data_IF_777346185639
#
_entry.id   IF_777346185639
#
_cell.length_a   1.000
_cell.length_b   1.000
_cell.length_c   1.000
_cell.angle_alpha   90.00
_cell.angle_beta   90.00
_cell.angle_gamma   90.00
#
_symmetry.space_group_name_H-M   'P 1'
#
loop_
_entity.id
_entity.type
_entity.pdbx_description
1 polymer ?
#
# COMPACT_ATOMS: atom_id res chain seq x y z
N UNK A 1 27.35 23.27 13.77
CA UNK A 1 28.37 24.14 13.63
C UNK A 1 27.82 24.85 12.20
N UNK A 2 27.58 24.63 10.68
CA UNK A 2 27.09 25.33 9.54
C UNK A 2 25.57 25.90 9.82
N UNK A 3 24.77 25.31 10.59
CA UNK A 3 24.01 26.43 10.73
C UNK A 3 23.56 27.51 11.92
N UNK A 4 24.60 27.01 13.08
CA UNK A 4 24.90 28.22 14.32
C UNK A 4 23.67 27.88 14.84
N UNK A 5 22.45 26.93 14.88
CA UNK A 5 21.54 26.62 15.52
C UNK A 5 21.54 25.75 16.85
N UNK A 6 21.11 26.16 17.89
CA UNK A 6 21.29 25.38 19.42
C UNK A 6 20.14 24.24 19.11
N UNK A 7 20.84 22.70 19.68
CA UNK A 7 20.00 21.41 19.66
C UNK A 7 19.84 20.88 20.82
N UNK A 8 18.65 20.67 21.10
CA UNK A 8 18.18 19.81 22.91
C UNK A 8 19.02 18.70 22.53
N UNK A 9 19.93 18.34 24.28
CA UNK A 9 20.17 17.13 24.20
C UNK A 9 19.46 16.19 24.73
N UNK A 10 19.04 15.12 24.01
CA UNK A 10 17.71 14.30 24.56
C UNK A 10 18.08 12.93 25.08
N UNK A 11 17.85 12.02 25.96
CA UNK A 11 18.25 11.12 26.22
C UNK A 11 16.77 9.93 25.70
N UNK A 12 17.14 9.01 24.82
CA UNK A 12 15.96 8.39 24.22
C UNK A 12 16.26 7.18 24.26
N UNK A 13 15.49 5.95 24.18
CA UNK A 13 15.71 4.55 24.12
C UNK A 13 16.55 3.54 22.71
N UNK A 14 16.17 4.78 21.90
CA UNK A 14 16.37 4.31 20.63
C UNK A 14 17.95 4.09 20.20
N UNK A 15 18.85 4.79 20.97
CA UNK A 15 20.01 5.26 20.93
C UNK A 15 21.16 3.93 21.92
N UNK A 16 21.84 3.35 21.26
CA UNK A 16 22.82 2.43 20.84
C UNK A 16 24.14 2.64 21.96
N UNK A 17 23.99 2.82 23.02
CA UNK A 17 25.34 3.55 23.49
C UNK A 17 26.53 2.54 23.04
N UNK A 18 26.67 2.05 23.14
CA UNK A 18 27.83 1.07 22.39
C UNK A 18 28.05 1.36 20.92
N UNK A 19 27.09 1.87 20.16
CA UNK A 19 27.49 2.00 18.69
C UNK A 19 28.14 2.90 18.59
N UNK A 20 29.03 3.25 17.59
CA UNK A 20 30.20 4.58 17.29
C UNK A 20 29.91 5.44 18.43
N UNK A 21 30.09 6.59 18.49
CA UNK A 21 29.87 7.53 19.62
C UNK A 21 29.32 7.54 20.74
N UNK A 22 27.98 7.07 21.05
CA UNK A 22 26.73 6.31 21.73
C UNK A 22 26.04 7.52 21.65
N UNK A 23 26.06 8.87 20.66
CA UNK A 23 25.38 9.90 20.42
C UNK A 23 24.63 9.84 18.64
N UNK A 24 23.33 9.73 18.67
CA UNK A 24 22.67 10.02 17.22
C UNK A 24 22.13 11.57 16.94
N UNK A 25 22.63 12.05 15.99
CA UNK A 25 21.54 13.52 15.64
C UNK A 25 20.02 13.16 14.95
N UNK A 26 19.40 13.33 15.41
CA UNK A 26 17.65 13.22 15.21
C UNK A 26 17.53 14.38 14.29
N UNK A 27 16.86 14.17 12.93
CA UNK A 27 16.21 14.76 12.04
C UNK A 27 14.98 14.39 11.66
N UNK A 28 13.62 14.85 12.65
CA UNK A 28 12.27 14.41 12.83
C UNK A 28 11.58 14.32 11.14
N UNK A 29 11.65 15.15 10.63
CA UNK A 29 10.92 15.24 9.48
C UNK A 29 11.50 14.31 8.14
N UNK A 30 12.72 13.97 7.83
CA UNK A 30 13.23 13.33 7.25
C UNK A 30 13.87 11.38 7.31
N UNK A 31 13.81 11.47 8.55
CA UNK A 31 13.77 9.72 8.89
C UNK A 31 12.27 8.86 9.82
N UNK A 32 11.91 8.33 9.31
CA UNK A 32 10.97 7.27 10.28
C UNK A 32 10.93 7.30 11.53
N UNK A 33 12.04 7.10 12.11
CA UNK A 33 12.33 6.60 13.64
C UNK A 33 12.85 7.92 13.95
N UNK A 34 13.72 8.74 13.28
CA UNK A 34 13.90 10.31 14.09
C UNK A 34 12.11 11.11 14.37
N UNK A 35 10.86 10.24 13.47
CA UNK A 35 9.93 11.18 13.44
C UNK A 35 9.20 10.68 14.68
N UNK A 36 9.62 9.59 15.13
CA UNK A 36 9.05 8.74 16.24
C UNK A 36 9.60 9.16 17.28
N UNK A 37 10.74 9.24 17.50
CA UNK A 37 11.56 10.26 18.71
C UNK A 37 11.35 10.99 19.13
N UNK A 38 11.28 12.21 17.98
CA UNK A 38 10.61 13.59 17.67
C UNK A 38 9.36 13.72 18.27
N UNK A 39 8.22 13.01 18.11
CA UNK A 39 6.97 12.88 18.67
C UNK A 39 6.96 12.51 20.13
N UNK A 40 7.75 11.69 20.75
CA UNK A 40 8.24 11.47 21.83
C UNK A 40 8.34 12.49 22.58
N UNK A 41 9.69 13.17 22.05
CA UNK A 41 10.27 14.20 23.16
C UNK A 41 9.97 15.51 22.00
N UNK A 42 8.90 15.80 21.69
CA UNK A 42 7.80 17.13 20.66
C UNK A 42 9.05 18.10 20.48
N UNK A 43 10.03 17.28 19.87
CA UNK A 43 11.23 18.10 19.08
C UNK A 43 10.44 19.04 17.65
N UNK A 44 11.24 20.03 17.43
CA UNK A 44 10.82 20.89 15.88
C UNK A 44 10.92 19.84 15.21
N UNK A 45 9.96 19.96 13.99
CA UNK A 45 10.02 19.07 12.95
C UNK A 45 10.80 20.09 11.65
N UNK A 46 12.07 20.21 11.46
CA UNK A 46 12.72 21.28 10.64
C UNK A 46 12.66 20.56 9.12
N UNK A 47 12.08 21.17 7.76
CA UNK A 47 12.12 20.65 6.58
C UNK A 47 13.49 21.15 5.81
N UNK A 48 14.08 20.19 5.18
CA UNK A 48 15.34 20.71 4.20
C UNK A 48 15.75 19.93 3.22
N UNK A 49 14.43 19.34 2.85
CA UNK A 49 14.41 18.97 1.09
C UNK A 49 13.02 19.12 0.74
N UNK A 50 12.70 19.63 -0.07
CA UNK A 50 11.15 20.09 -1.00
C UNK A 50 11.03 18.90 -1.77
N UNK A 51 10.28 18.94 -2.01
CA UNK A 51 9.32 18.09 -2.83
C UNK A 51 9.88 17.66 -3.69
N UNK A 52 10.33 18.41 -4.24
CA UNK A 52 11.33 18.30 -5.87
C UNK A 52 12.75 17.66 -5.15
N UNK A 53 13.34 17.55 -4.59
CA UNK A 53 14.42 16.99 -3.93
C UNK A 53 15.33 18.07 -3.63
N UNK A 54 15.26 19.49 -3.47
CA UNK A 54 15.66 20.69 -3.59
C UNK A 54 16.17 20.89 -1.96
N UNK A 55 16.84 21.31 -1.21
CA UNK A 55 17.75 21.96 -0.48
C UNK A 55 17.32 22.96 0.42
N UNK A 56 16.22 23.13 1.39
CA UNK A 56 15.33 24.52 1.68
C UNK A 56 15.92 24.72 2.94
N UNK A 57 15.65 26.02 3.83
CA UNK A 57 15.70 26.25 4.70
C UNK A 57 17.20 26.13 5.54
N UNK A 58 18.00 25.85 4.82
CA UNK A 58 19.66 25.65 4.95
C UNK A 58 20.60 26.88 4.86
N UNK A 59 21.80 27.15 4.95
CA UNK A 59 22.48 28.24 4.70
C UNK A 59 22.57 28.37 3.14
N UNK A 60 22.49 29.40 2.47
CA UNK A 60 22.60 30.17 1.15
C UNK A 60 23.44 29.18 0.48
N UNK A 61 24.81 28.86 0.79
CA UNK A 61 25.46 27.93 -0.36
C UNK A 61 25.18 26.82 -0.11
N UNK A 62 24.14 26.04 0.56
CA UNK A 62 23.30 24.70 0.10
C UNK A 62 21.98 24.77 -0.03
N UNK A 63 21.59 26.00 -0.77
CA UNK A 63 19.86 26.40 -1.07
C UNK A 63 20.03 25.95 -2.55
N UNK A 64 19.41 25.29 -2.82
CA UNK A 64 18.31 25.16 -4.16
C UNK A 64 19.61 23.73 -4.91
N UNK A 65 20.11 23.10 -3.99
CA UNK A 65 21.38 22.03 -4.51
C UNK A 65 20.46 20.41 -4.30
N UNK A 66 20.78 19.32 -5.32
CA UNK A 66 20.81 18.12 -5.34
C UNK A 66 21.00 17.59 -3.81
N UNK A 67 20.19 16.50 -3.10
CA UNK A 67 20.96 15.99 -2.27
C UNK A 67 21.99 15.57 -1.99
N UNK A 68 22.46 14.79 -3.10
CA UNK A 68 23.59 14.50 -3.44
C UNK A 68 25.14 15.57 -3.79
N UNK A 69 24.54 16.54 -3.81
CA UNK A 69 25.34 17.57 -4.23
C UNK A 69 25.78 18.14 -3.03
N UNK A 70 24.49 18.53 -2.31
CA UNK A 70 24.77 18.97 -1.22
C UNK A 70 25.53 18.16 0.06
N UNK A 71 25.27 17.58 0.34
CA UNK A 71 26.39 15.87 0.54
C UNK A 71 27.74 16.27 0.79
N UNK A 72 27.86 16.76 -0.44
CA UNK A 72 29.85 16.36 -1.04
C UNK A 72 30.09 17.91 -0.76
N UNK A 73 29.10 19.33 -0.60
CA UNK A 73 29.50 20.68 -0.27
C UNK A 73 29.70 20.62 1.48
N UNK A 74 28.70 20.15 2.09
CA UNK A 74 28.64 19.88 3.32
C UNK A 74 29.55 18.97 4.08
N UNK A 75 30.32 18.24 3.70
CA UNK A 75 31.47 16.99 4.44
C UNK A 75 32.79 18.19 3.62
N UNK A 76 32.89 18.71 2.85
CA UNK A 76 33.70 19.64 2.33
C UNK A 76 33.69 20.94 3.60
N UNK A 77 32.76 21.65 3.82
CA UNK A 77 32.67 22.60 4.88
C UNK A 77 33.19 22.25 6.34
N UNK A 78 32.60 21.34 6.60
CA UNK A 78 32.73 20.64 8.40
C UNK A 78 34.32 20.42 8.01
N UNK A 79 34.91 19.77 6.91
CA UNK A 79 36.03 19.65 6.82
C UNK A 79 36.69 20.72 6.80
N UNK A 80 37.24 21.99 6.45
CA UNK A 80 37.56 23.57 6.25
C UNK A 80 37.30 23.93 7.98
N UNK A 81 36.22 23.87 8.54
CA UNK A 81 35.68 24.01 9.91
C UNK A 81 36.62 23.43 10.91
N UNK A 82 37.40 21.94 10.23
CA UNK A 82 37.65 21.46 11.10
C UNK A 82 37.18 20.38 12.42
N UNK A 83 36.16 20.42 12.25
CA UNK A 83 34.78 19.60 13.24
C UNK A 83 34.72 18.13 12.71
N UNK A 84 35.24 17.66 11.96
CA UNK A 84 35.37 16.23 11.82
C UNK A 84 36.24 15.60 12.09
N UNK A 85 35.53 14.57 13.28
CA UNK A 85 36.96 13.87 13.74
C UNK A 85 37.33 12.47 12.96
N UNK A 86 36.53 11.67 12.29
CA UNK A 86 36.61 11.11 11.58
C UNK A 86 35.29 10.25 10.51
N UNK A 87 36.11 10.20 9.51
CA UNK A 87 35.07 9.55 8.80
C UNK A 87 35.08 8.14 7.91
N UNK A 88 34.03 7.28 7.83
CA UNK A 88 34.30 6.01 7.47
C UNK A 88 33.38 5.14 6.90
N UNK A 89 33.57 4.54 6.00
CA UNK A 89 32.60 3.51 4.71
C UNK A 89 31.85 3.12 5.54
N UNK A 90 30.43 3.01 5.69
CA UNK A 90 29.54 1.93 6.37
C UNK A 90 28.78 0.99 5.30
N UNK A 91 28.52 -0.12 5.40
CA UNK A 91 27.54 -0.36 4.39
C UNK A 91 25.61 -0.20 5.53
N UNK A 92 24.74 -0.01 4.60
CA UNK A 92 23.68 0.32 4.95
C UNK A 92 22.43 0.12 3.89
N UNK A 93 21.30 -0.50 4.49
CA UNK A 93 19.96 -0.62 3.03
C UNK A 93 19.51 0.39 3.15
N UNK A 94 19.45 1.33 1.74
CA UNK A 94 19.03 2.33 1.49
C UNK A 94 17.70 2.11 0.61
N UNK A 95 16.18 2.45 0.73
CA UNK A 95 15.35 2.41 -0.30
C UNK A 95 15.25 3.05 -1.81
N UNK A 96 15.39 2.89 -2.73
CA UNK A 96 15.11 2.89 -4.02
C UNK A 96 13.73 2.87 -4.81
N UNK A 97 13.21 3.61 -4.88
CA UNK A 97 11.96 3.67 -5.91
C UNK A 97 12.31 2.68 -7.21
N UNK A 98 11.15 1.53 -7.35
CA UNK A 98 11.52 0.47 -8.15
C UNK A 98 11.07 0.92 -10.23
N UNK A 99 10.81 1.90 -10.21
CA UNK A 99 10.53 2.21 -11.42
C UNK A 99 11.48 3.62 -11.91
N UNK A 100 12.07 4.43 -10.63
CA UNK A 100 12.85 5.61 -11.70
C UNK A 100 14.25 4.53 -11.02
N UNK A 101 14.59 3.89 -10.26
CA UNK A 101 15.90 3.95 -9.34
C UNK A 101 16.45 4.90 -8.41
N UNK A 102 16.04 5.74 -7.91
CA UNK A 102 16.32 6.49 -7.23
C UNK A 102 16.12 6.59 -5.55
N UNK A 103 17.03 6.95 -5.12
CA UNK A 103 17.00 7.05 -3.70
C UNK A 103 15.69 7.38 -3.11
N UNK A 104 15.07 7.28 -2.06
CA UNK A 104 13.57 7.25 -1.80
C UNK A 104 14.01 8.52 -0.75
N UNK A 105 13.25 9.61 -0.43
CA UNK A 105 13.80 11.12 0.33
C UNK A 105 12.38 10.88 1.03
N UNK A 106 12.62 10.37 2.38
CA UNK A 106 11.06 10.26 3.60
C UNK A 106 11.03 11.72 3.80
N UNK A 107 9.35 12.21 3.70
CA UNK A 107 9.27 13.40 3.73
C UNK A 107 7.93 13.56 4.72
N UNK A 108 7.39 14.69 5.33
CA UNK A 108 5.83 14.59 6.29
C UNK A 108 5.26 15.37 5.24
N UNK A 109 4.24 14.50 5.04
CA UNK A 109 3.30 15.41 4.14
C UNK A 109 1.67 15.35 5.01
N UNK A 110 1.01 15.95 4.93
CA UNK A 110 -0.65 15.37 5.55
C UNK A 110 -1.22 14.75 4.58
N UNK A 111 -2.07 14.48 5.12
CA UNK A 111 -2.76 12.68 4.61
C UNK A 111 -3.70 12.51 5.08
N UNK A 112 -4.71 11.96 4.06
CA UNK A 112 -5.93 11.20 4.45
C UNK A 112 -5.82 10.25 4.90
N UNK A 113 -5.97 10.07 6.27
CA UNK A 113 -6.28 8.48 6.99
C UNK A 113 -7.67 8.07 7.63
N UNK A 114 -7.44 7.00 6.87
CA UNK A 114 -8.85 6.21 7.46
C UNK A 114 -8.23 5.14 8.82
N UNK A 115 -9.10 5.59 10.29
CA UNK A 115 -9.14 5.09 11.25
C UNK A 115 -9.47 3.36 11.17
N UNK A 116 -8.22 2.75 10.91
CA UNK A 116 -8.90 1.19 11.14
C UNK A 116 -9.23 0.27 12.09
N UNK A 117 -8.89 0.36 13.31
CA UNK A 117 -9.21 -0.26 14.82
C UNK A 117 -10.76 -0.57 14.54
N UNK A 118 -11.36 0.45 14.74
CA UNK A 118 -12.94 0.11 14.69
C UNK A 118 -13.61 -0.38 13.96
N UNK A 119 -12.85 -0.88 12.73
CA UNK A 119 -13.18 -1.73 11.25
C UNK A 119 -13.15 -2.93 11.81
N UNK A 120 -11.66 -3.22 11.95
CA UNK A 120 -11.07 -4.41 12.14
C UNK A 120 -11.91 -5.08 13.30
N UNK A 121 -12.10 -4.35 14.35
CA UNK A 121 -12.77 -4.93 15.65
C UNK A 121 -14.15 -5.26 15.04
N UNK A 122 -15.06 -5.28 14.18
CA UNK A 122 -16.40 -5.45 13.46
C UNK A 122 -16.14 -6.72 12.83
N UNK A 123 -14.63 -6.62 11.98
CA UNK A 123 -14.45 -7.80 11.11
C UNK A 123 -13.84 -9.47 12.14
N UNK A 124 -13.06 -8.81 13.12
CA UNK A 124 -12.75 -9.94 13.85
C UNK A 124 -13.85 -10.48 14.39
N UNK A 125 -14.52 -10.17 15.25
CA UNK A 125 -15.66 -10.37 15.53
C UNK A 125 -16.95 -10.75 14.51
N UNK A 126 -16.87 -10.78 13.24
CA UNK A 126 -17.72 -11.70 12.45
C UNK A 126 -16.44 -12.95 12.22
N UNK A 127 -15.39 -12.35 11.65
CA UNK A 127 -14.92 -13.93 11.68
C UNK A 127 -14.88 -15.08 12.75
N UNK A 128 -14.43 -14.70 14.24
CA UNK A 128 -14.44 -15.47 15.18
C UNK A 128 -15.82 -16.38 15.34
N UNK A 129 -16.95 -15.34 14.78
CA UNK A 129 -18.53 -16.08 14.76
C UNK A 129 -18.51 -16.52 13.59
N UNK A 130 -17.80 -17.10 12.75
CA UNK A 130 -17.69 -17.84 11.72
C UNK A 130 -18.72 -17.92 10.94
N UNK A 131 -18.36 -16.51 10.49
CA UNK A 131 -19.63 -15.84 9.98
C UNK A 131 -19.23 -16.13 7.82
N UNK A 132 -17.96 -16.06 7.95
CA UNK A 132 -17.45 -15.88 6.98
C UNK A 132 -16.40 -17.84 6.72
N UNK A 133 -16.31 -18.57 6.12
CA UNK A 133 -16.06 -19.74 6.01
C UNK A 133 -14.47 -19.68 4.65
N UNK A 134 -13.05 -20.18 5.12
CA UNK A 134 -12.28 -19.89 4.35
C UNK A 134 -11.80 -21.13 3.84
N UNK A 135 -11.13 -20.98 2.56
CA UNK A 135 -10.54 -22.08 1.58
C UNK A 135 -9.36 -21.79 1.55
N UNK A 136 -8.04 -22.27 2.36
CA UNK A 136 -7.84 -23.20 3.47
C UNK A 136 -7.95 -22.65 4.80
N UNK A 137 -9.06 -23.46 5.49
CA UNK A 137 -9.35 -22.79 6.55
C UNK A 137 -8.40 -22.06 7.83
N UNK A 138 -6.80 -22.42 7.74
CA UNK A 138 -5.68 -21.86 8.15
C UNK A 138 -6.11 -20.32 8.01
N UNK A 139 -6.36 -19.56 6.90
CA UNK A 139 -6.04 -18.08 6.35
C UNK A 139 -7.07 -17.32 7.16
N UNK A 140 -8.46 -18.21 7.95
CA UNK A 140 -8.69 -17.02 8.98
C UNK A 140 -7.89 -16.56 9.97
N UNK A 141 -7.20 -17.58 10.56
CA UNK A 141 -6.51 -17.00 11.91
C UNK A 141 -4.95 -16.06 11.36
N UNK A 142 -4.75 -16.16 10.37
CA UNK A 142 -3.79 -15.63 9.83
C UNK A 142 -4.69 -13.54 9.22
N UNK A 143 -5.81 -13.94 9.07
CA UNK A 143 -6.42 -12.62 8.54
C UNK A 143 -6.73 -12.07 9.67
N UNK A 144 -7.25 -12.58 10.77
CA UNK A 144 -7.39 -12.62 12.51
C UNK A 144 -6.07 -11.55 12.83
N UNK A 145 -4.85 -12.28 12.20
CA UNK A 145 -4.08 -11.58 13.26
C UNK A 145 -3.27 -10.73 12.23
N UNK A 146 -3.57 -10.49 11.20
CA UNK A 146 -3.72 -9.42 10.82
C UNK A 146 -4.26 -8.10 11.20
N UNK A 147 -5.52 -8.25 11.12
CA UNK A 147 -6.59 -7.56 11.51
C UNK A 147 -6.32 -6.69 13.04
N UNK A 148 -5.37 -7.76 14.27
CA UNK A 148 -5.18 -7.39 15.20
C UNK A 148 -3.92 -6.14 15.55
N UNK A 149 -3.35 -6.35 14.52
CA UNK A 149 -1.70 -5.47 14.52
C UNK A 149 -2.37 -4.16 12.98
N UNK A 150 -3.32 -4.10 12.78
CA UNK A 150 -3.67 -3.08 11.67
C UNK A 150 -3.44 -1.81 11.95
N UNK A 151 -2.55 -0.74 10.71
CA UNK A 151 -2.65 0.48 11.49
C UNK A 151 -3.20 1.55 10.72
N UNK A 152 -3.77 2.44 11.03
CA UNK A 152 -4.70 3.36 10.41
C UNK A 152 -3.74 3.57 8.70
N UNK A 153 -4.73 3.18 7.89
CA UNK A 153 -4.84 3.62 6.76
C UNK A 153 -4.69 4.58 5.43
N UNK A 154 -3.54 4.82 5.18
CA UNK A 154 -3.43 6.54 4.42
C UNK A 154 -4.09 5.93 3.17
N UNK A 155 -5.42 6.71 2.95
CA UNK A 155 -5.74 7.10 1.21
C UNK A 155 -5.01 8.19 0.69
N UNK A 156 -4.53 9.06 0.82
CA UNK A 156 -4.45 9.86 -0.45
C UNK A 156 -3.20 9.12 -1.10
N UNK A 157 -3.22 9.55 -2.56
CA UNK A 157 -2.15 9.42 -3.28
C UNK A 157 -2.44 10.40 -4.17
N UNK A 158 -0.77 10.87 -4.43
CA UNK A 158 -0.09 12.28 -5.28
C UNK A 158 0.10 11.80 -6.75
N UNK A 159 -0.97 11.21 -7.06
CA UNK A 159 -1.03 10.56 -8.67
C UNK A 159 -1.85 11.43 -9.63
N UNK A 160 -1.86 11.95 -10.88
CA UNK A 160 -2.47 12.42 -12.01
C UNK A 160 -3.58 11.88 -11.97
N UNK A 161 -3.82 10.61 -11.69
CA UNK A 161 -4.96 9.59 -12.29
C UNK A 161 -5.88 8.15 -10.92
N UNK A 162 -6.73 9.23 -10.88
CA UNK A 162 -7.49 8.22 -9.12
C UNK A 162 -8.51 8.45 -9.67
N UNK A 163 -9.42 8.65 -8.66
CA UNK A 163 -10.63 8.69 -7.67
C UNK A 163 -10.51 9.94 -7.06
N UNK A 164 -10.85 10.99 -7.07
CA UNK A 164 -10.61 12.34 -6.51
C UNK A 164 -11.18 12.21 -4.81
N UNK A 165 -10.38 12.62 -4.00
CA UNK A 165 -11.36 12.76 -2.94
C UNK A 165 -12.04 13.80 -2.37
N UNK A 166 -13.23 13.91 -2.27
CA UNK A 166 -14.73 14.61 -2.59
C UNK A 166 -14.25 15.90 -1.01
N UNK A 167 -13.46 16.31 -0.59
CA UNK A 167 -13.07 17.36 0.37
C UNK A 167 -12.09 18.29 -0.72
N UNK A 168 -12.96 19.62 0.21
CA UNK A 168 -12.60 20.72 0.06
C UNK A 168 -11.90 21.56 1.04
N UNK A 169 -10.72 22.70 0.88
CA UNK A 169 -10.47 23.53 2.09
C UNK A 169 -10.63 24.82 1.58
N UNK A 170 -11.22 25.59 3.03
CA UNK A 170 -11.35 26.77 2.56
C UNK A 170 -10.06 27.74 2.52
N UNK A 171 -9.67 28.12 1.55
CA UNK A 171 -8.60 28.80 1.19
C UNK A 171 -8.01 30.02 2.09
N UNK A 172 -8.90 30.70 3.25
CA UNK A 172 -8.66 31.84 4.01
C UNK A 172 -8.23 30.85 5.49
N UNK A 173 -8.90 29.38 5.84
CA UNK A 173 -8.81 29.14 7.09
C UNK A 173 -8.45 27.12 6.57
N UNK A 174 -7.39 26.95 6.64
CA UNK A 174 -6.77 25.35 6.66
C UNK A 174 -7.54 24.34 7.80
N UNK A 175 -8.11 24.60 8.28
CA UNK A 175 -8.84 24.18 9.68
C UNK A 175 -10.48 23.51 8.93
N UNK A 176 -10.95 24.29 7.93
CA UNK A 176 -12.13 24.63 7.42
C UNK A 176 -12.90 23.66 6.42
N UNK A 177 -12.58 22.59 6.33
CA UNK A 177 -13.02 21.58 5.50
C UNK A 177 -14.50 20.82 5.01
N UNK A 178 -14.71 21.21 4.30
CA UNK A 178 -16.28 20.60 3.38
C UNK A 178 -16.32 19.15 2.75
N UNK A 179 -17.15 18.46 2.67
CA UNK A 179 -17.09 17.46 1.76
C UNK A 179 -18.18 17.25 0.45
N UNK A 180 -18.23 17.34 -0.58
CA UNK A 180 -19.45 17.70 -1.70
C UNK A 180 -18.95 16.46 -3.11
N UNK A 181 -20.02 16.00 -3.36
CA UNK A 181 -19.83 15.23 -4.66
C UNK A 181 -19.56 16.22 -6.12
N UNK A 182 -19.61 17.14 -5.82
CA UNK A 182 -18.94 18.53 -6.79
C UNK A 182 -17.51 17.90 -7.43
N UNK A 183 -16.97 16.77 -7.36
CA UNK A 183 -15.69 16.61 -7.36
C UNK A 183 -15.13 17.38 -8.71
N UNK A 184 -15.49 17.52 -10.00
CA UNK A 184 -15.61 17.92 -10.91
C UNK A 184 -14.62 19.42 -10.80
N UNK A 185 -15.73 20.57 -9.95
CA UNK A 185 -15.41 21.35 -9.97
C UNK A 185 -14.05 21.58 -9.17
N UNK A 186 -12.81 22.76 -9.13
CA UNK A 186 -11.61 22.83 -8.36
C UNK A 186 -11.59 23.66 -7.19
N UNK A 187 -12.78 24.61 -7.51
CA UNK A 187 -13.51 25.34 -6.33
C UNK A 187 -14.74 25.29 -6.06
N UNK A 188 -15.27 25.56 -4.89
CA UNK A 188 -16.88 25.72 -4.55
C UNK A 188 -17.13 26.91 -3.86
N UNK A 189 -17.86 27.69 -3.75
CA UNK A 189 -18.04 28.78 -2.79
C UNK A 189 -19.24 28.19 -2.30
N UNK A 190 -19.26 28.49 -0.91
CA UNK A 190 -20.31 28.14 -0.33
C UNK A 190 -20.55 29.18 1.09
N UNK A 191 -21.63 29.89 1.39
CA UNK A 191 -21.90 31.18 2.00
C UNK A 191 -20.79 32.01 1.99
N UNK A 192 -20.57 32.66 0.92
CA UNK A 192 -19.62 33.87 1.10
C UNK A 192 -17.82 33.56 0.89
N UNK A 193 -17.79 31.55 1.21
CA UNK A 193 -16.71 31.33 1.90
C UNK A 193 -16.05 30.44 0.19
N UNK A 194 -14.97 30.88 0.34
CA UNK A 194 -14.54 29.54 -1.19
C UNK A 194 -13.47 28.37 -0.65
N UNK A 195 -13.86 27.65 -1.17
CA UNK A 195 -13.11 26.24 -1.00
C UNK A 195 -12.51 25.58 -2.36
N UNK A 196 -11.17 25.39 -1.79
CA UNK A 196 -10.17 24.65 -3.12
C UNK A 196 -10.37 22.88 -2.73
N UNK A 197 -10.48 22.52 -3.78
CA UNK A 197 -11.04 20.79 -3.84
C UNK A 197 -9.63 20.11 -3.44
N UNK A 198 -9.48 19.12 -2.89
CA UNK A 198 -8.15 18.24 -2.18
C UNK A 198 -7.68 17.90 -4.04
N UNK A 199 -6.17 17.84 -3.89
CA UNK A 199 -5.40 17.40 -4.80
C UNK A 199 -5.17 15.67 -5.20
N UNK A 200 -5.06 15.51 -4.21
CA UNK A 200 -4.82 14.17 -3.45
C UNK A 200 -5.98 12.84 -4.16
N UNK A 201 -5.75 12.09 -4.61
CA UNK A 201 -6.76 10.67 -4.77
C UNK A 201 -6.57 9.75 -3.84
N UNK A 202 -7.71 8.91 -4.14
CA UNK A 202 -8.05 7.55 -3.06
C UNK A 202 -6.90 6.69 -3.04
N UNK A 203 -6.13 5.63 -2.55
CA UNK A 203 -5.83 4.76 -2.72
C UNK A 203 -6.72 3.96 -3.70
N UNK A 204 -6.69 3.34 -4.63
CA UNK A 204 -7.18 2.19 -5.53
C UNK A 204 -7.82 1.14 -4.48
N UNK A 205 -7.34 0.60 -3.45
CA UNK A 205 -7.78 -0.33 -2.82
C UNK A 205 -8.88 0.19 -1.93
N UNK A 206 -8.88 1.57 -1.35
CA UNK A 206 -10.23 2.06 -1.56
C UNK A 206 -11.65 2.05 -2.24
N UNK A 207 -11.33 1.81 -3.41
CA UNK A 207 -12.48 1.80 -4.48
C UNK A 207 -12.88 0.04 -4.50
N UNK A 208 -11.53 -0.97 -4.83
CA UNK A 208 -11.51 -2.22 -4.55
C UNK A 208 -12.10 -2.71 -3.49
N UNK A 209 -12.02 -1.94 -2.02
CA UNK A 209 -12.95 -2.71 -1.28
C UNK A 209 -14.23 -2.34 -0.99
N UNK A 210 -14.57 -1.75 -1.88
CA UNK A 210 -16.08 -1.40 -1.48
C UNK A 210 -17.04 -1.83 -3.05
N UNK A 211 -16.50 -2.62 -3.50
CA UNK A 211 -16.87 -3.54 -4.38
C UNK A 211 -18.08 -4.47 -4.07
N UNK A 212 -18.40 -5.24 -3.41
CA UNK A 212 -19.22 -6.25 -3.21
C UNK A 212 -20.47 -5.19 -2.78
N UNK A 213 -20.57 -4.15 -2.10
CA UNK A 213 -21.97 -3.61 -1.78
C UNK A 213 -22.07 -2.39 -3.07
N UNK A 214 -21.24 -1.75 -3.68
CA UNK A 214 -21.67 -0.83 -4.49
C UNK A 214 -21.91 -1.41 -5.78
N UNK A 215 -21.48 -2.87 -6.28
CA UNK A 215 -21.83 -3.61 -7.80
C UNK A 215 -23.18 -4.23 -7.32
N UNK A 216 -23.35 -4.44 -6.00
CA UNK A 216 -25.00 -5.19 -5.65
C UNK A 216 -25.76 -4.07 -5.62
N UNK A 217 -25.71 -2.82 -5.38
CA UNK A 217 -26.53 -2.08 -4.80
C UNK A 217 -26.96 -2.26 -3.49
N UNK A 218 -26.55 -2.62 -2.76
CA UNK A 218 -26.54 -3.00 -1.91
C UNK A 218 -27.59 -2.33 -0.45
N UNK A 219 -26.65 -0.95 -0.65
CA UNK A 219 -26.88 0.25 0.34
C UNK A 219 -28.33 0.92 -0.48
N UNK A 220 -28.67 1.00 -1.60
CA UNK A 220 -29.53 1.71 -1.97
C UNK A 220 -30.97 0.87 -2.52
N UNK A 221 -30.47 -0.73 -2.16
CA UNK A 221 -32.08 -1.98 -2.55
C UNK A 221 -31.83 -1.62 -3.75
N UNK A 222 -31.33 -1.37 -4.71
CA UNK A 222 -31.56 -1.84 -5.85
C UNK A 222 -31.74 -3.10 -6.40
N UNK A 223 -32.42 -3.63 -8.15
CA UNK A 223 -32.62 -4.81 -8.42
C UNK A 223 -31.35 -6.02 -7.61
N UNK A 224 -29.98 -5.63 -8.02
CA UNK A 224 -29.12 -6.62 -7.63
C UNK A 224 -28.47 -6.83 -6.06
N UNK A 225 -29.52 -5.90 -5.04
CA UNK A 225 -29.26 -6.28 -3.55
C UNK A 225 -29.83 -7.56 -3.50
N UNK A 226 -30.49 -8.25 -4.03
CA UNK A 226 -30.71 -9.65 -3.50
C UNK A 226 -29.22 -10.80 -3.78
N UNK A 227 -28.25 -10.52 -4.01
CA UNK A 227 -27.20 -10.83 -4.80
C UNK A 227 -25.79 -10.61 -3.35
N UNK A 228 -26.47 -9.32 -2.66
CA UNK A 228 -25.83 -9.24 -1.31
C UNK A 228 -26.51 -9.90 0.11
N UNK A 229 -25.38 -10.47 0.55
CA UNK A 229 -23.74 -11.06 0.59
C UNK A 229 -23.68 -11.83 -0.43
N UNK A 230 -22.66 -11.64 -1.40
CA UNK A 230 -22.48 -12.92 -2.04
C UNK A 230 -22.00 -14.24 -1.24
N UNK A 231 -22.51 -15.64 -2.45
CA UNK A 231 -22.06 -16.87 -1.54
C UNK A 231 -20.51 -16.93 -1.88
N UNK A 232 -19.66 -16.80 -2.83
CA UNK A 232 -18.35 -17.04 -2.91
C UNK A 232 -17.52 -15.94 -3.02
N UNK A 233 -16.85 -15.30 -2.68
CA UNK A 233 -15.31 -14.87 -2.62
C UNK A 233 -14.48 -15.74 -3.47
N UNK A 234 -13.66 -15.61 -4.70
CA UNK A 234 -12.80 -16.60 -5.28
C UNK A 234 -11.46 -15.18 -5.43
N UNK A 235 -10.35 -15.61 -4.77
CA UNK A 235 -8.91 -15.00 -5.32
C UNK A 235 -7.05 -15.23 -4.82
N UNK A 236 -6.65 -14.65 -5.47
CA UNK A 236 -5.38 -15.17 -4.98
C UNK A 236 -4.96 -14.98 -3.84
N UNK A 237 -4.27 -16.07 -2.73
CA UNK A 237 -3.69 -15.60 -1.64
C UNK A 237 -3.19 -14.91 -1.09
N UNK A 238 -2.34 -14.20 -2.11
CA UNK A 238 -1.63 -12.69 -1.74
C UNK A 238 -2.69 -11.44 -1.66
N UNK A 239 -3.96 -11.24 -1.84
CA UNK A 239 -4.44 -10.60 -1.93
C UNK A 239 -5.59 -10.48 -0.46
N UNK A 240 -5.35 -11.55 0.51
CA UNK A 240 -5.84 -12.02 1.69
C UNK A 240 -6.27 -10.55 3.01
N UNK A 241 -4.84 -9.74 2.77
CA UNK A 241 -4.72 -8.67 3.53
C UNK A 241 -5.06 -7.22 2.75
N UNK A 242 -4.80 -7.37 1.81
CA UNK A 242 -5.34 -6.18 0.71
C UNK A 242 -6.62 -6.10 0.70
N UNK A 243 -7.10 -7.31 -0.28
CA UNK A 243 -8.35 -6.73 -1.06
C UNK A 243 -9.57 -7.74 0.28
N UNK A 244 -9.56 -8.71 0.53
CA UNK A 244 -10.74 -9.22 1.46
C UNK A 244 -11.01 -8.84 3.31
N UNK A 245 -9.76 -8.41 3.60
CA UNK A 245 -9.89 -8.44 4.85
C UNK A 245 -10.35 -6.45 4.82
N UNK A 246 -10.19 -5.31 3.57
CA UNK A 246 -11.05 -4.06 3.46
C UNK A 246 -12.05 -4.72 3.01
N UNK A 247 -12.60 -5.30 2.01
CA UNK A 247 -13.77 -5.96 1.38
C UNK A 247 -14.91 -6.28 2.84
N UNK A 248 -14.32 -6.87 3.66
CA UNK A 248 -15.29 -7.27 4.97
C UNK A 248 -15.46 -6.10 6.22
N UNK A 249 -13.98 -5.24 6.17
CA UNK A 249 -14.46 -4.46 7.00
C UNK A 249 -15.15 -3.23 6.30
N UNK A 250 -14.89 -2.83 5.36
CA UNK A 250 -16.27 -1.75 4.70
C UNK A 250 -17.16 -2.49 4.07
N UNK A 251 -17.82 -3.37 3.92
CA UNK A 251 -18.77 -4.28 3.77
C UNK A 251 -19.71 -3.89 5.67
N UNK A 252 -19.63 -4.10 6.65
CA UNK A 252 -19.70 -4.61 8.01
C UNK A 252 -19.95 -2.77 8.44
N UNK A 253 -18.91 -1.69 8.15
CA UNK A 253 -19.30 -0.60 8.33
C UNK A 253 -20.34 0.00 7.63
N UNK A 254 -20.91 -0.16 6.51
CA UNK A 254 -21.38 0.45 5.20
C UNK A 254 -22.66 -0.39 5.10
N UNK A 255 -23.15 -2.01 5.82
CA UNK A 255 -24.39 -2.40 5.20
C UNK A 255 -23.92 -3.41 6.86
N UNK A 256 -23.64 -3.05 7.45
CA UNK A 256 -23.94 -4.39 8.70
C UNK A 256 -24.11 -6.04 8.45
N UNK A 257 -23.54 -6.25 7.48
CA UNK A 257 -23.23 -7.61 7.07
C UNK A 257 -21.95 -8.06 6.57
N UNK A 258 -21.85 -8.90 6.33
CA UNK A 258 -20.22 -9.48 5.90
C UNK A 258 -20.37 -9.55 4.07
N UNK A 259 -19.84 -8.89 3.43
CA UNK A 259 -19.80 -8.99 1.98
C UNK A 259 -20.04 -10.52 1.05
N UNK A 260 -19.50 -11.73 1.52
CA UNK A 260 -19.52 -13.12 1.09
C UNK A 260 -19.89 -14.13 2.06
N UNK A 261 -20.08 -15.41 2.05
CA UNK A 261 -19.89 -16.32 2.53
C UNK A 261 -19.18 -17.24 2.51
N UNK A 262 -18.73 -17.34 1.45
CA UNK A 262 -17.39 -18.19 1.57
C UNK A 262 -16.06 -17.43 0.55
N UNK A 263 -15.19 -18.10 1.49
CA UNK A 263 -13.91 -17.29 0.57
C UNK A 263 -12.94 -18.73 0.02
N UNK A 264 -12.79 -18.65 -1.39
CA UNK A 264 -11.28 -19.44 -1.97
C UNK A 264 -10.32 -19.03 -2.11
N UNK A 265 -9.29 -19.19 -1.49
CA UNK A 265 -7.71 -18.36 -1.84
C UNK A 265 -7.41 -19.32 -2.94
N UNK A 266 -7.17 -19.41 -4.01
CA UNK A 266 -6.18 -20.03 -4.93
C UNK A 266 -5.03 -19.61 -4.79
N UNK A 267 -3.78 -20.51 -4.57
CA UNK A 267 -2.01 -19.87 -4.98
C UNK A 267 -1.90 -19.59 -6.64
N UNK A 268 -0.78 -18.77 -6.18
CA UNK A 268 -0.21 -18.45 -7.67
C UNK A 268 0.22 -19.32 -8.64
N UNK A 269 0.15 -19.68 -9.87
CA UNK A 269 1.23 -19.96 -10.89
C UNK A 269 2.30 -19.60 -11.23
N UNK A 270 3.37 -20.13 -10.55
CA UNK A 270 4.56 -19.81 -10.74
C UNK A 270 5.20 -20.91 -12.21
N UNK A 271 5.93 -20.19 -12.68
CA UNK A 271 7.46 -20.57 -13.33
C UNK A 271 7.91 -21.80 -12.93
N UNK A 272 8.36 -22.70 -14.23
CA UNK A 272 8.76 -24.20 -14.31
C UNK A 272 9.90 -24.66 -12.94
N UNK A 273 10.17 -23.35 -12.69
CA UNK A 273 11.66 -23.45 -11.72
C UNK A 273 11.12 -22.78 -10.07
N UNK A 274 9.57 -22.84 -9.87
CA UNK A 274 8.95 -22.54 -8.76
C UNK A 274 8.88 -20.58 -8.67
N UNK A 275 9.26 -20.53 -9.36
CA UNK A 275 9.82 -18.99 -9.35
C UNK A 275 8.63 -17.57 -9.67
N UNK A 276 7.97 -16.81 -8.81
CA UNK A 276 7.09 -15.78 -9.45
C UNK A 276 7.57 -15.10 -11.15
N UNK A 277 6.18 -15.18 -11.17
CA UNK A 277 6.30 -14.46 -13.35
C UNK A 277 6.35 -13.85 -13.02
N UNK A 278 6.90 -12.35 -13.66
CA UNK A 278 6.92 -11.08 -14.09
C UNK A 278 7.94 -10.92 -14.97
N UNK A 279 6.86 -9.96 -15.75
CA UNK A 279 7.51 -9.16 -16.73
C UNK A 279 9.33 -8.68 -16.98
N UNK A 280 9.56 -8.12 -15.73
CA UNK A 280 10.98 -7.76 -15.64
C UNK A 280 11.60 -8.75 -15.55
N UNK A 281 11.36 -10.19 -15.68
CA UNK A 281 12.27 -11.20 -15.04
C UNK A 281 12.32 -11.93 -16.53
N UNK A 282 11.05 -11.63 -17.66
CA UNK A 282 11.06 -12.33 -18.64
C UNK A 282 10.72 -13.82 -18.89
N UNK A 283 10.16 -14.09 -17.54
CA UNK A 283 9.77 -15.42 -17.13
C UNK A 283 8.28 -15.77 -17.23
N UNK A 284 7.47 -14.79 -18.08
CA UNK A 284 5.98 -14.83 -17.91
C UNK A 284 5.59 -15.52 -18.97
N UNK A 285 4.94 -16.56 -18.90
CA UNK A 285 4.15 -17.69 -19.72
C UNK A 285 2.98 -17.27 -20.53
N UNK A 286 2.88 -17.03 -21.74
CA UNK A 286 2.07 -16.25 -22.59
C UNK A 286 0.64 -17.34 -22.93
N UNK A 287 -0.44 -16.73 -21.86
CA UNK A 287 -1.60 -18.09 -22.49
C UNK A 287 -2.10 -18.20 -24.03
N UNK A 288 -1.80 -17.03 -24.50
CA UNK A 288 -2.14 -17.15 -25.87
C UNK A 288 -2.17 -18.20 -26.93
N UNK A 289 -0.54 -18.38 -26.53
CA UNK A 289 0.49 -19.23 -26.93
C UNK A 289 -0.08 -21.01 -26.89
N UNK A 290 -0.23 -21.12 -25.73
CA UNK A 290 -1.23 -22.33 -25.70
C UNK A 290 -2.28 -22.67 -25.57
N UNK A 291 -3.12 -21.55 -26.03
CA UNK A 291 -4.83 -21.76 -26.89
C UNK A 291 -4.30 -21.50 -28.25
N UNK A 292 -3.48 -21.82 -28.67
CA UNK A 292 -3.36 -21.46 -30.39
C UNK A 292 -2.80 -22.84 -30.92
N UNK A 293 -1.73 -23.47 -29.70
CA UNK A 293 -1.29 -25.08 -29.62
C UNK A 293 -2.27 -25.96 -29.09
N UNK A 294 -2.82 -25.68 -27.70
CA UNK A 294 -3.30 -27.03 -27.13
C UNK A 294 -5.45 -26.69 -27.04
N UNK A 295 -5.57 -25.59 -27.48
CA UNK A 295 -6.71 -24.51 -27.40
C UNK A 295 -7.46 -24.29 -25.76
N UNK A 296 -8.74 -23.85 -25.76
CA UNK A 296 -8.73 -22.73 -24.44
C UNK A 296 -9.21 -23.75 -23.44
N UNK A 297 -9.77 -24.91 -23.67
CA UNK A 297 -10.09 -25.64 -22.67
C UNK A 297 -8.58 -27.22 -22.54
N UNK A 298 -8.24 -27.09 -23.04
CA UNK A 298 -6.92 -27.81 -22.60
C UNK A 298 -6.53 -27.23 -20.97
N UNK A 299 -5.97 -25.79 -21.97
CA UNK A 299 -5.22 -24.71 -21.17
C UNK A 299 -6.42 -24.81 -19.40
N UNK A 300 -7.58 -24.37 -19.77
CA UNK A 300 -8.41 -24.30 -18.43
C UNK A 300 -8.31 -25.35 -17.45
N UNK A 301 -8.09 -26.42 -17.95
CA UNK A 301 -8.42 -27.28 -17.37
C UNK A 301 -6.73 -28.44 -17.08
N UNK A 302 -5.96 -28.18 -17.60
CA UNK A 302 -4.67 -28.44 -17.32
C UNK A 302 -4.78 -27.23 -15.71
N UNK A 303 -4.69 -26.06 -15.86
CA UNK A 303 -4.76 -24.84 -14.69
C UNK A 303 -5.48 -25.67 -13.47
N UNK A 304 -6.62 -26.28 -13.59
CA UNK A 304 -7.76 -26.19 -12.68
C UNK A 304 -7.54 -28.06 -12.05
N UNK A 305 -7.24 -28.66 -12.72
CA UNK A 305 -7.49 -30.24 -12.42
C UNK A 305 -6.81 -30.89 -11.25
N UNK A 306 -5.76 -29.74 -10.70
CA UNK A 306 -4.67 -30.25 -9.75
C UNK A 306 -4.51 -29.62 -8.72
N UNK A 307 -5.35 -28.48 -8.33
CA UNK A 307 -5.45 -27.55 -7.35
C UNK A 307 -5.59 -27.84 -5.87
N UNK A 308 -5.25 -27.63 -5.13
CA UNK A 308 -5.96 -27.47 -3.80
C UNK A 308 -5.53 -25.66 -3.28
N UNK A 309 -6.91 -25.87 -2.78
CA UNK A 309 -6.73 -24.24 -1.94
C UNK A 309 -5.43 -23.74 -1.49
N UNK A 310 -4.96 -22.09 -1.80
CA UNK A 310 -3.49 -21.60 -0.98
C UNK A 310 -2.28 -22.11 -1.39
N UNK A 311 -2.43 -23.24 -2.03
CA UNK A 311 -1.19 -23.72 -3.15
C UNK A 311 -0.50 -22.95 -4.58
N UNK A 312 0.23 -22.48 -3.86
CA UNK A 312 1.06 -22.15 -5.29
C UNK A 312 1.81 -23.61 -6.06
N UNK A 313 1.58 -23.26 -7.61
CA UNK A 313 2.06 -24.40 -8.93
C UNK A 313 2.63 -23.87 -9.69
N UNK A 314 4.00 -24.81 -9.47
CA UNK A 314 4.81 -24.45 -10.96
C UNK A 314 4.17 -24.85 -11.97
N UNK A 315 3.99 -24.15 -13.31
CA UNK A 315 3.36 -24.42 -14.46
C UNK A 315 3.83 -25.52 -15.03
N UNK A 316 3.31 -26.47 -15.58
CA UNK A 316 3.59 -27.73 -16.58
C UNK A 316 2.71 -27.78 -17.56
N UNK A 317 3.35 -27.80 -18.92
CA UNK A 317 2.95 -28.13 -20.09
C UNK A 317 2.14 -29.59 -20.21
N UNK A 318 3.02 -30.15 -19.52
CA UNK A 318 2.36 -31.57 -19.66
C UNK A 318 1.13 -32.15 -18.88
N UNK A 319 0.44 -30.86 -18.13
CA UNK A 319 -0.76 -30.89 -17.57
C UNK A 319 -1.66 -30.33 -18.92
N UNK A 320 -1.59 -29.67 -19.63
CA UNK A 320 -2.01 -28.58 -20.31
C UNK A 320 -2.35 -29.69 -21.34
N UNK A 321 -1.57 -30.34 -21.51
CA UNK A 321 -1.44 -32.23 -22.88
C UNK A 321 -2.52 -32.61 -22.11
N UNK A 322 -2.43 -32.97 -21.14
CA UNK A 322 -3.25 -34.04 -20.73
C UNK A 322 -4.61 -32.85 -20.31
N UNK A 323 -4.87 -31.90 -20.22
CA UNK A 323 -6.15 -31.56 -20.27
C UNK A 323 -6.64 -31.69 -21.87
N UNK A 324 -6.13 -31.12 -22.72
CA UNK A 324 -6.24 -31.86 -24.23
C UNK A 324 -7.14 -32.95 -24.29
N UNK A 325 -5.81 -34.00 -23.89
CA UNK A 325 -6.46 -35.63 -23.78
C UNK A 325 -7.46 -36.12 -23.55
N UNK A 326 -7.91 -34.91 -22.25
CA UNK A 326 -9.24 -35.55 -21.37
C UNK A 326 -10.16 -35.07 -22.16
N UNK A 327 -10.39 -33.64 -22.91
CA UNK A 327 -11.02 -32.83 -23.68
C UNK A 327 -11.68 -33.54 -24.58
N UNK A 328 -10.64 -34.15 -25.43
CA UNK A 328 -10.81 -35.19 -26.77
C UNK A 328 -11.40 -36.65 -26.46
N UNK A 329 -11.10 -36.89 -25.49
CA UNK A 329 -11.90 -38.30 -25.14
C UNK A 329 -13.01 -38.30 -24.40
N UNK A 330 -13.46 -36.82 -23.80
CA UNK A 330 -14.87 -36.63 -23.41
C UNK A 330 -15.67 -36.15 -24.82
N UNK A 331 -15.22 -35.61 -25.43
CA UNK A 331 -15.57 -35.45 -27.31
C UNK A 331 -16.37 -36.72 -27.70
N UNK A 332 -15.34 -37.15 -28.09
CA UNK A 332 -15.35 -38.91 -28.90
C UNK A 332 -15.85 -39.46 -27.91
N UNK A 333 -16.74 -39.70 -27.14
CA UNK A 333 -17.44 -40.15 -26.17
C UNK A 333 -18.98 -39.35 -25.99
N UNK A 334 -19.59 -38.35 -26.60
CA UNK A 334 -20.61 -37.78 -26.93
C UNK A 334 -20.94 -38.01 -28.03
#
# INVERSE_FOLDING_TARGET
PLTGKEIPIIADEYVDPNFGSGAVKITPFHDPNDFEVGKRHNLPRLQVIDFDGKMINVPTQFEGLDVEEARKKVVAALHAEEVIRKEETIEHTVGYDYKSGLPIQPLIKEQWFLRMEPLAEKAINALEANKITFYPAGKKNILIQYLKNIHDWNLSRQIPWGIPIPAFQNIADDTDWIFSEDVDEKTLTINGKTYRREEDTFDTWFSSGQWPFITTDALTGGTLARFFPTDLMETGTDLLDRWIARMIMLSLHMTGKVPFKDVYLHGMVLDEHSQKMSKSKGNVINPMELVSEYGSDALRLGLIASRSPGQNQAFSADRVVAGRNFCNKLWNIS
#
